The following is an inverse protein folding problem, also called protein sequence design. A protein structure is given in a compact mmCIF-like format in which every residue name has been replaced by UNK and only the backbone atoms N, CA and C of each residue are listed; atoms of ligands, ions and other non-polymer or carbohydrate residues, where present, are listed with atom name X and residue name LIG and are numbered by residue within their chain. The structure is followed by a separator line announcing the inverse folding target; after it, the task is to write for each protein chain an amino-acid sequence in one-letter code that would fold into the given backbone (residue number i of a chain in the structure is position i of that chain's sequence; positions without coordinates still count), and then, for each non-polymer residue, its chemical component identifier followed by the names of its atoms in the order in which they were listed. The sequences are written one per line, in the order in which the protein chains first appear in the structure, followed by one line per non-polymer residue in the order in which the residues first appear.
data_IF_580901265680
#
_entry.id   IF_580901265680
#
_cell.length_a   1.000
_cell.length_b   1.000
_cell.length_c   1.000
_cell.angle_alpha   90.00
_cell.angle_beta   90.00
_cell.angle_gamma   90.00
#
_symmetry.space_group_name_H-M   'P 1'
#
loop_
_entity.id
_entity.type
_entity.pdbx_description
1 polymer ?
#
# COMPACT_ATOMS: atom_id res chain seq x y z
N UNK A 1 13.53 -20.78 26.10
CA UNK A 1 13.12 -20.14 27.07
C UNK A 1 12.57 -19.10 26.78
N UNK A 2 11.60 -19.16 27.67
CA UNK A 2 10.55 -18.02 27.65
C UNK A 2 10.39 -16.70 27.98
N UNK A 3 10.11 -16.10 26.51
CA UNK A 3 10.44 -14.62 26.69
C UNK A 3 9.45 -13.91 27.19
N UNK A 4 9.51 -13.62 28.42
CA UNK A 4 8.72 -13.05 29.30
C UNK A 4 8.74 -11.44 28.58
N UNK A 5 7.32 -11.43 27.93
CA UNK A 5 6.49 -10.13 27.56
C UNK A 5 6.82 -9.04 28.69
N UNK A 6 7.58 -7.53 28.99
CA UNK A 6 7.28 -7.03 29.86
C UNK A 6 6.41 -6.11 29.85
N UNK A 7 5.61 -6.42 30.09
CA UNK A 7 3.57 -5.48 29.98
C UNK A 7 4.03 -3.76 29.62
N UNK A 8 4.96 -3.74 30.93
CA UNK A 8 5.07 -2.05 31.25
C UNK A 8 5.69 -1.65 29.96
N UNK A 9 6.89 -2.23 29.86
CA UNK A 9 7.94 -1.69 28.66
C UNK A 9 6.91 -1.48 27.59
N UNK A 10 5.83 -2.59 26.96
CA UNK A 10 4.72 -2.88 26.13
C UNK A 10 3.89 -1.89 25.67
N UNK A 11 3.26 -1.44 27.19
CA UNK A 11 2.49 -0.23 27.38
C UNK A 11 3.47 0.71 26.88
N UNK A 12 4.28 1.44 27.33
CA UNK A 12 4.93 2.52 27.00
C UNK A 12 5.48 2.51 25.53
N UNK A 13 6.03 1.64 24.64
CA UNK A 13 5.83 1.56 23.08
C UNK A 13 4.75 1.87 22.80
N UNK A 14 3.61 1.24 22.94
CA UNK A 14 2.28 2.04 22.41
C UNK A 14 2.00 3.14 22.55
N UNK A 15 2.46 3.47 23.75
CA UNK A 15 2.03 5.27 24.04
C UNK A 15 3.09 6.36 23.28
N UNK A 16 4.44 5.56 22.76
CA UNK A 16 4.81 6.30 22.34
C UNK A 16 4.82 5.86 20.54
N UNK A 17 4.25 5.29 20.37
CA UNK A 17 3.63 4.44 18.86
C UNK A 17 2.33 5.68 18.72
N UNK A 18 1.73 5.68 19.41
CA UNK A 18 0.41 6.82 19.38
C UNK A 18 1.02 8.29 19.87
N UNK A 19 2.04 8.65 20.03
CA UNK A 19 2.10 9.80 20.06
C UNK A 19 2.86 9.71 18.84
N UNK A 20 3.84 8.96 17.97
CA UNK A 20 4.64 9.00 16.76
C UNK A 20 3.68 9.49 15.57
N UNK A 21 2.42 8.51 15.52
CA UNK A 21 1.00 8.54 15.12
C UNK A 21 0.67 10.10 14.47
N UNK A 22 0.56 11.04 15.33
CA UNK A 22 -0.51 11.89 16.19
C UNK A 22 0.85 12.65 15.02
N UNK A 23 1.79 13.38 15.64
CA UNK A 23 3.08 13.47 14.61
C UNK A 23 3.11 13.26 13.28
N UNK A 24 3.09 12.09 12.92
CA UNK A 24 2.90 11.98 11.57
C UNK A 24 1.77 12.56 10.80
N UNK A 25 0.70 12.57 11.19
CA UNK A 25 -0.55 13.04 10.87
C UNK A 25 -0.05 14.95 10.86
N UNK A 26 -0.06 14.69 11.78
CA UNK A 26 0.59 16.55 11.60
C UNK A 26 1.26 16.88 10.92
N UNK A 27 2.71 16.65 10.08
CA UNK A 27 3.27 16.53 9.28
C UNK A 27 3.07 16.36 7.45
N UNK A 28 1.82 14.91 7.36
CA UNK A 28 1.24 15.06 6.43
C UNK A 28 0.41 16.28 6.37
N UNK A 29 -0.37 16.70 7.27
CA UNK A 29 -1.61 18.52 7.22
C UNK A 29 -1.18 19.16 6.85
N UNK A 30 0.52 19.55 7.50
CA UNK A 30 1.01 20.37 6.87
C UNK A 30 1.96 20.67 5.14
N UNK A 31 2.17 19.71 4.55
CA UNK A 31 2.42 19.17 3.38
C UNK A 31 0.87 19.51 2.51
N UNK A 32 0.14 19.02 2.70
CA UNK A 32 -0.97 19.16 2.30
C UNK A 32 -1.26 20.02 1.25
N UNK A 33 -1.57 19.63 0.07
CA UNK A 33 -1.96 20.61 -0.69
C UNK A 33 -1.48 22.11 -1.23
N UNK A 34 0.23 21.54 -0.53
CA UNK A 34 1.50 22.45 -1.52
C UNK A 34 2.03 22.77 -2.67
N UNK A 35 1.49 21.31 -3.40
CA UNK A 35 2.00 20.74 -4.60
C UNK A 35 1.00 20.44 -5.42
N UNK A 36 0.48 20.86 -6.89
CA UNK A 36 -0.25 20.18 -7.98
C UNK A 36 0.63 19.26 -8.00
N UNK A 37 -0.03 17.76 -7.27
CA UNK A 37 0.26 16.24 -7.95
C UNK A 37 -1.16 15.85 -8.43
N UNK A 38 -0.76 15.76 -9.89
CA UNK A 38 -1.51 15.37 -11.01
C UNK A 38 -2.13 13.87 -10.68
N UNK A 39 -1.18 12.83 -10.41
CA UNK A 39 -1.31 11.63 -10.18
C UNK A 39 -1.97 11.33 -8.86
N UNK A 40 -2.34 12.00 -8.11
CA UNK A 40 -3.33 12.08 -6.38
C UNK A 40 -3.36 13.15 -5.63
N UNK A 41 -3.76 12.98 -4.75
CA UNK A 41 -3.52 13.47 -3.07
C UNK A 41 -4.04 12.61 -2.08
N UNK A 42 -4.02 13.33 -0.80
CA UNK A 42 -4.06 12.59 0.15
C UNK A 42 -5.79 13.52 0.89
N UNK A 43 -5.81 12.74 1.05
CA UNK A 43 -7.12 13.14 1.88
C UNK A 43 -7.59 12.68 3.62
N UNK A 44 -7.74 14.11 4.45
CA UNK A 44 -7.97 13.92 5.79
C UNK A 44 -9.15 14.29 6.15
N UNK A 45 -10.23 13.28 6.62
CA UNK A 45 -11.69 13.61 6.98
C UNK A 45 -11.85 13.26 8.71
N UNK A 46 -11.57 14.00 9.87
CA UNK A 46 -11.64 13.92 11.04
C UNK A 46 -9.68 13.04 11.52
N UNK A 47 -10.20 11.84 11.73
CA UNK A 47 -9.10 10.76 12.27
C UNK A 47 -8.79 9.73 11.14
N UNK A 48 -9.36 10.08 9.66
CA UNK A 48 -9.36 8.98 9.06
C UNK A 48 -8.59 9.57 7.47
N UNK A 49 -7.56 8.50 7.33
CA UNK A 49 -6.71 9.20 5.87
C UNK A 49 -6.85 8.20 4.89
N UNK A 50 -7.35 9.10 3.66
CA UNK A 50 -7.41 8.38 2.94
C UNK A 50 -6.46 8.75 1.28
N UNK A 51 -6.37 8.20 -0.07
CA UNK A 51 -5.70 8.38 -0.90
C UNK A 51 -6.22 8.35 -1.96
N UNK A 52 -6.40 9.29 -2.74
CA UNK A 52 -6.84 9.10 -4.38
C UNK A 52 -5.53 9.15 -5.16
N UNK A 53 -5.67 8.05 -6.16
CA UNK A 53 -4.78 7.95 -7.15
C UNK A 53 -5.09 7.55 -8.27
N UNK A 54 -5.15 8.04 -9.68
CA UNK A 54 -5.96 7.25 -10.95
C UNK A 54 -6.94 7.72 -10.53
N UNK A 55 -7.86 8.17 -10.20
CA UNK A 55 -9.62 7.98 -10.49
C UNK A 55 -10.39 7.55 -9.21
N UNK A 56 -8.97 6.22 -8.08
CA UNK A 56 -9.64 5.19 -7.76
C UNK A 56 -9.14 5.85 -6.03
N UNK A 57 -10.11 6.00 -5.29
CA UNK A 57 -10.35 6.58 -3.71
C UNK A 57 -9.93 4.97 -2.91
N UNK A 58 -8.88 5.38 -1.88
CA UNK A 58 -7.82 4.01 -1.57
C UNK A 58 -7.92 4.28 -0.05
N UNK A 59 -8.98 3.80 0.90
CA UNK A 59 -8.78 3.79 2.75
C UNK A 59 -7.68 3.71 3.06
N UNK A 60 -6.99 4.37 4.07
CA UNK A 60 -6.02 4.18 5.06
C UNK A 60 -6.68 3.81 6.37
N UNK A 61 -5.82 2.56 6.46
CA UNK A 61 -5.72 1.88 8.11
C UNK A 61 -4.58 1.51 8.88
N UNK A 62 -4.57 1.90 9.94
CA UNK A 62 -3.66 1.85 10.55
C UNK A 62 -3.49 1.06 11.81
N UNK A 63 -2.29 0.23 12.68
CA UNK A 63 -2.30 -0.47 13.60
C UNK A 63 -0.89 -0.90 13.91
N UNK A 64 -0.75 -0.75 14.98
CA UNK A 64 0.51 -0.93 16.23
C UNK A 64 0.85 -2.42 15.54
N UNK A 65 2.41 -3.04 15.11
CA UNK A 65 2.36 -4.20 14.91
C UNK A 65 3.76 -4.20 15.70
N UNK A 66 3.75 -6.00 16.40
CA UNK A 66 4.89 -6.92 16.85
C UNK A 66 5.78 -7.26 16.00
N UNK A 67 7.19 -7.11 15.90
CA UNK A 67 8.43 -7.75 15.42
C UNK A 67 8.98 -8.23 16.28
N UNK A 68 10.23 -8.90 15.90
CA UNK A 68 11.01 -10.16 16.34
C UNK A 68 11.26 -10.05 17.72
N UNK A 69 11.30 -8.86 18.49
CA UNK A 69 11.31 -8.32 20.22
C UNK A 69 10.20 -8.46 20.65
N UNK A 70 8.87 -9.17 19.94
CA UNK A 70 7.79 -9.20 20.84
C UNK A 70 7.32 -8.12 21.34
N UNK A 71 7.83 -7.09 21.40
CA UNK A 71 7.22 -5.81 21.50
C UNK A 71 6.79 -4.85 19.76
N UNK A 72 5.83 -3.97 20.22
CA UNK A 72 5.19 -2.93 19.21
C UNK A 72 6.18 -1.89 19.19
N UNK A 73 6.89 -2.01 17.73
CA UNK A 73 7.53 -1.35 17.63
C UNK A 73 7.85 -0.13 16.30
N UNK A 74 6.40 -0.48 15.73
CA UNK A 74 5.72 0.26 14.30
C UNK A 74 4.58 0.29 14.31
N UNK A 75 3.84 0.88 13.28
CA UNK A 75 2.84 1.31 12.91
C UNK A 75 2.99 0.73 11.16
N UNK A 76 1.91 -0.29 11.26
CA UNK A 76 1.70 -1.02 9.92
C UNK A 76 0.13 0.19 9.14
N UNK A 77 0.40 0.48 8.23
CA UNK A 77 -0.49 1.46 7.44
C UNK A 77 -0.93 0.72 6.53
N UNK A 78 -2.15 -0.06 6.12
CA UNK A 78 -2.64 -0.51 5.00
C UNK A 78 -3.24 0.36 4.14
N UNK A 79 -3.45 0.54 2.71
CA UNK A 79 -3.64 0.98 1.37
C UNK A 79 -4.85 -0.01 1.17
N UNK A 80 -6.09 -0.18 0.81
CA UNK A 80 -6.96 -0.86 0.36
C UNK A 80 -7.99 -0.08 0.05
N UNK A 81 -8.84 -1.17 -1.03
CA UNK A 81 -9.91 -0.91 -1.65
C UNK A 81 -11.00 -1.86 -1.70
N UNK A 82 -12.36 -1.89 -2.10
CA UNK A 82 -12.92 -2.60 -2.82
C UNK A 82 -13.14 -2.65 -3.84
N UNK A 83 -13.41 -3.94 -4.55
CA UNK A 83 -12.99 -4.60 -5.73
C UNK A 83 -13.97 -5.53 -6.00
N UNK A 84 -15.07 -5.63 -6.71
CA UNK A 84 -15.64 -6.97 -6.95
C UNK A 84 -16.28 -7.69 -6.04
N UNK A 85 -16.35 -6.81 -4.72
CA UNK A 85 -17.00 -7.43 -3.35
C UNK A 85 -15.67 -7.87 -2.54
N UNK A 86 -14.30 -7.99 -3.21
CA UNK A 86 -13.07 -8.35 -2.65
C UNK A 86 -12.30 -6.76 -1.72
N UNK A 87 -11.79 -6.59 -0.48
CA UNK A 87 -10.65 -5.99 -0.34
C UNK A 87 -9.78 -6.21 -1.21
N UNK A 88 -8.92 -5.39 -1.95
CA UNK A 88 -7.84 -5.65 -2.79
C UNK A 88 -6.91 -4.73 -1.77
N UNK A 89 -5.61 -4.96 -1.16
CA UNK A 89 -4.94 -3.97 -0.61
C UNK A 89 -3.66 -3.39 -1.40
N UNK A 90 -3.63 -2.50 -1.58
CA UNK A 90 -2.88 -2.02 -2.92
C UNK A 90 -1.36 -1.82 -2.52
N UNK A 91 -1.15 -1.55 -1.32
CA UNK A 91 -0.04 -0.84 -0.64
C UNK A 91 0.28 -1.05 0.86
N UNK A 92 1.24 -0.83 1.52
CA UNK A 92 1.31 -1.78 2.86
C UNK A 92 2.91 -0.42 3.09
N UNK A 93 2.96 0.12 4.35
CA UNK A 93 3.93 0.58 4.74
C UNK A 93 4.10 1.27 6.34
N UNK A 94 5.25 0.90 6.53
CA UNK A 94 5.51 1.15 7.73
C UNK A 94 6.24 2.45 8.72
N UNK A 95 5.32 2.87 10.03
CA UNK A 95 6.11 4.12 10.63
C UNK A 95 6.64 3.66 11.74
N UNK A 96 8.18 3.76 11.81
CA UNK A 96 8.88 3.08 12.85
C UNK A 96 9.32 4.30 13.96
N UNK A 97 9.59 3.95 14.93
CA UNK A 97 9.94 4.57 16.51
C UNK A 97 11.00 6.10 15.73
N UNK A 98 12.13 5.46 15.25
CA UNK A 98 13.08 6.04 14.87
C UNK A 98 12.63 7.10 13.46
N UNK A 99 11.50 7.48 13.69
CA UNK A 99 10.90 8.56 12.74
C UNK A 99 11.04 8.04 10.65
N UNK A 100 11.34 7.38 10.83
CA UNK A 100 11.59 6.08 9.33
C UNK A 100 10.27 5.79 8.83
N UNK A 101 9.99 6.07 7.45
CA UNK A 101 8.70 5.07 6.75
C UNK A 101 9.79 4.55 5.79
N UNK A 102 9.38 3.26 5.39
CA UNK A 102 9.42 2.05 4.96
C UNK A 102 8.58 1.09 4.32
N UNK A 103 9.22 0.42 3.11
CA UNK A 103 8.10 -0.63 2.29
C UNK A 103 7.84 -1.80 3.49
N UNK A 104 8.59 -1.90 3.93
CA UNK A 104 9.45 -3.96 5.06
C UNK A 104 9.41 -3.35 6.60
N UNK A 105 9.00 -4.47 7.27
CA UNK A 105 8.84 -4.21 8.55
C UNK A 105 10.69 -3.89 9.47
N UNK A 106 11.25 -4.30 8.49
CA UNK A 106 13.09 -4.34 8.99
C UNK A 106 13.71 -3.25 8.58
N UNK A 107 13.03 -2.18 8.10
CA UNK A 107 13.28 -1.27 7.47
C UNK A 107 14.73 -0.93 5.96
N UNK A 108 14.90 -1.96 5.90
CA UNK A 108 15.63 -2.48 4.22
C UNK A 108 15.65 -1.78 3.52
N UNK A 109 14.05 -1.99 2.87
CA UNK A 109 13.64 -0.45 2.42
C UNK A 109 12.87 0.88 2.83
N UNK A 110 13.84 1.85 2.59
CA UNK A 110 13.40 3.32 3.56
C UNK A 110 12.60 4.18 2.34
N UNK A 111 11.51 4.70 2.93
CA UNK A 111 10.52 5.43 1.75
C UNK A 111 11.34 7.19 2.01
N UNK A 112 11.34 7.43 3.15
CA UNK A 112 11.98 8.58 3.45
C UNK A 112 11.66 9.00 5.16
N UNK A 113 11.96 10.00 5.76
CA UNK A 113 11.73 10.48 7.19
C UNK A 113 10.13 10.70 7.09
N UNK A 114 9.26 10.80 8.04
CA UNK A 114 7.83 11.55 8.29
C UNK A 114 7.89 12.74 8.45
N UNK A 115 8.86 13.41 8.34
CA UNK A 115 8.66 15.01 8.38
C UNK A 115 8.85 15.26 6.76
N UNK A 116 9.45 14.30 6.11
CA UNK A 116 10.08 14.96 4.60
C UNK A 116 8.74 15.52 4.13
N UNK A 117 9.02 17.10 3.79
CA UNK A 117 7.96 18.23 2.81
C UNK A 117 7.38 17.21 1.66
N UNK A 118 8.25 15.95 1.17
CA UNK A 118 7.40 15.52 -0.19
C UNK A 118 6.78 14.28 0.36
N UNK A 119 6.49 13.88 1.35
CA UNK A 119 6.06 12.82 2.06
C UNK A 119 5.01 12.37 1.44
N UNK A 120 3.92 13.33 0.76
CA UNK A 120 2.46 13.02 0.21
C UNK A 120 2.39 12.79 -1.13
N UNK A 121 3.65 13.40 -1.76
CA UNK A 121 4.10 13.40 -3.13
C UNK A 121 4.95 11.68 -3.19
N UNK A 122 5.63 11.24 -2.06
CA UNK A 122 6.06 10.17 -1.97
C UNK A 122 4.87 8.86 -2.06
N UNK A 123 4.56 9.12 -1.29
CA UNK A 123 3.10 8.19 -0.84
C UNK A 123 2.31 8.15 -1.96
N UNK A 124 1.65 9.45 -2.61
CA UNK A 124 1.03 9.10 -3.66
C UNK A 124 2.01 8.23 -4.93
N UNK A 125 2.60 8.52 -5.34
CA UNK A 125 3.53 8.08 -6.40
C UNK A 125 3.85 6.24 -6.03
N UNK A 126 3.79 5.47 -4.68
CA UNK A 126 4.32 4.59 -4.58
C UNK A 126 2.79 3.55 -4.69
N UNK A 127 1.56 4.20 -4.05
CA UNK A 127 0.54 3.75 -4.08
C UNK A 127 0.16 3.86 -5.43
N UNK A 128 0.42 4.99 -6.49
CA UNK A 128 0.18 4.23 -7.80
C UNK A 128 0.87 3.73 -8.76
N UNK A 129 1.50 3.25 -8.38
CA UNK A 129 2.82 2.24 -8.97
C UNK A 129 2.14 0.70 -8.88
N UNK A 130 1.73 0.60 -7.41
CA UNK A 130 1.37 -0.47 -6.82
C UNK A 130 -0.21 -0.77 -7.41
N UNK A 131 -0.88 0.02 -7.23
CA UNK A 131 -2.64 0.23 -8.09
C UNK A 131 -2.05 -0.23 -9.35
N UNK A 132 -1.43 0.17 -10.34
CA UNK A 132 -1.62 -0.04 -11.57
C UNK A 132 -0.92 -1.71 -11.90
N UNK A 133 -0.29 -2.32 -10.66
CA UNK A 133 -0.33 -3.75 -10.43
C UNK A 133 -1.42 -4.65 -10.16
N UNK A 134 -1.91 -4.17 -9.60
CA UNK A 134 -3.35 -4.78 -8.84
C UNK A 134 -4.04 -5.50 -9.46
N UNK A 135 -5.18 -6.21 -9.00
CA UNK A 135 -6.42 -6.72 -9.73
C UNK A 135 -7.17 -5.36 -10.39
N UNK A 136 -7.37 -4.12 -10.03
CA UNK A 136 -8.67 -3.18 -10.31
C UNK A 136 -8.09 -2.66 -11.69
N UNK A 137 -6.87 -2.44 -12.17
CA UNK A 137 -6.18 -2.05 -13.58
C UNK A 137 -5.24 -3.56 -14.64
N UNK A 138 -5.53 -4.39 -14.18
CA UNK A 138 -5.35 -6.26 -14.66
C UNK A 138 -6.53 -5.58 -16.21
N UNK A 139 -5.87 -5.55 -17.11
CA UNK A 139 -6.37 -5.85 -18.16
C UNK A 139 -6.15 -7.54 -18.34
N UNK A 140 -7.80 -8.27 -17.88
CA UNK A 140 -8.24 -9.44 -18.57
C UNK A 140 -7.76 -9.64 -20.09
N UNK A 141 -6.48 -10.06 -20.62
CA UNK A 141 -6.61 -10.43 -22.00
C UNK A 141 -7.29 -12.07 -21.52
N UNK A 142 -8.70 -11.87 -21.67
CA UNK A 142 -9.02 -13.09 -22.37
C UNK A 142 -9.27 -13.17 -23.57
N UNK A 143 -7.99 -13.69 -23.91
CA UNK A 143 -7.23 -14.57 -24.80
C UNK A 143 -9.10 -15.42 -25.41
N UNK A 144 -9.84 -14.89 -26.22
CA UNK A 144 -10.88 -15.63 -26.80
C UNK A 144 -10.15 -16.46 -27.47
N UNK A 145 -9.86 -18.09 -26.78
CA UNK A 145 -9.83 -19.34 -27.63
C UNK A 145 -10.54 -19.44 -28.82
N UNK A 146 -9.87 -19.03 -29.83
CA UNK A 146 -10.63 -19.06 -31.43
C UNK A 146 -11.25 -20.72 -31.16
N UNK A 147 -12.11 -20.66 -31.40
CA UNK A 147 -12.43 -22.03 -32.29
C UNK A 147 -12.71 -22.43 -33.84
N UNK A 148 -11.99 -22.45 -34.32
CA UNK A 148 -11.59 -22.35 -35.86
C UNK A 148 -10.43 -23.15 -36.41
N UNK A 149 -9.62 -23.98 -36.02
CA UNK A 149 -8.83 -25.10 -37.03
C UNK A 149 -8.96 -26.24 -37.12
N UNK A 150 -9.72 -26.68 -37.31
CA UNK A 150 -10.45 -28.16 -37.76
C UNK A 150 -10.37 -28.22 -39.18
N UNK A 151 -9.36 -28.78 -39.47
CA UNK A 151 -9.37 -29.58 -40.70
C UNK A 151 -9.54 -29.52 -42.01
N UNK A 152 -8.75 -29.37 -43.05
CA UNK A 152 -8.37 -29.04 -44.06
C UNK A 152 -7.38 -30.21 -44.55
N UNK A 153 -7.46 -31.48 -44.67
CA UNK A 153 -6.52 -32.29 -45.27
C UNK A 153 -7.20 -33.54 -45.09
N UNK A 154 -7.48 -33.86 -46.75
CA UNK A 154 -7.46 -34.82 -47.42
C UNK A 154 -8.51 -34.74 -49.03
N UNK A 155 -7.75 -34.44 -49.77
CA UNK A 155 -8.03 -35.47 -51.16
C UNK A 155 -7.03 -35.20 -51.86
N UNK A 156 -5.57 -36.42 -52.40
CA UNK A 156 -4.95 -35.62 -53.55
C UNK A 156 -5.89 -36.55 -54.99
N UNK A 157 -5.16 -36.07 -55.58
CA UNK A 157 -5.06 -37.28 -57.13
C UNK A 157 -6.40 -36.91 -58.30
N UNK A 158 -5.92 -36.75 -59.38
CA UNK A 158 -5.17 -37.08 -60.45
C UNK A 158 -5.59 -36.05 -61.50
N UNK A 159 -3.68 -35.84 -62.22
CA UNK A 159 -3.49 -35.84 -63.76
C UNK A 159 -4.54 -36.07 -64.28
N UNK A 160 -4.80 -35.41 -64.99
CA UNK A 160 -4.67 -35.53 -67.27
C UNK A 160 -4.72 -33.98 -68.00
#
# INVERSE_FOLDING_TARGET
MSNVINIEKAAENLKRLRERHKEFMLELRKHHGQEENPVGSLRFDDDQLSIIVLGVSLDIKHRPVVVETMMPELIEYVVFTEHESEHVVVFKFYLHLNSCLSRNPDSESKLCDYDNHKIEKILVYEVSEQLLKSPIFRIENKSKSDPLSEKKDSAQSEMQ
#
